data_IF_489636278876
#
_entry.id   IF_489636278876
#
_cell.length_a   1.000
_cell.length_b   1.000
_cell.length_c   1.000
_cell.angle_alpha   90.00
_cell.angle_beta   90.00
_cell.angle_gamma   90.00
#
_symmetry.space_group_name_H-M   'P 1'
#
loop_
_entity.id
_entity.type
_entity.pdbx_description
1 polymer ?
#
# COMPACT_ATOMS: atom_id res chain seq x y z
N UNK A 1 -27.66 51.24 77.26
CA UNK A 1 -26.38 49.90 77.84
C UNK A 1 -26.62 49.26 76.55
N UNK A 2 -25.58 48.45 76.05
CA UNK A 2 -25.30 47.55 75.66
C UNK A 2 -25.67 47.50 73.72
N UNK A 3 -24.38 47.92 73.21
CA UNK A 3 -23.92 47.33 72.08
C UNK A 3 -24.20 46.29 71.19
N UNK A 4 -24.30 46.64 70.09
CA UNK A 4 -24.61 45.65 69.20
C UNK A 4 -23.23 46.17 67.87
N UNK A 5 -22.70 45.35 67.40
CA UNK A 5 -21.81 45.28 66.08
C UNK A 5 -22.06 44.39 65.23
N UNK A 6 -21.80 45.17 64.02
CA UNK A 6 -21.73 44.63 62.36
C UNK A 6 -22.82 43.83 61.98
N UNK A 7 -22.94 43.81 60.65
CA UNK A 7 -22.41 43.08 59.51
C UNK A 7 -22.59 43.67 58.24
N UNK A 8 -21.70 44.05 57.07
CA UNK A 8 -21.74 44.44 56.18
C UNK A 8 -22.18 43.45 55.36
N UNK A 9 -23.08 43.35 54.91
CA UNK A 9 -23.32 42.50 53.13
C UNK A 9 -21.94 42.34 52.50
N UNK A 10 -21.93 41.08 52.06
CA UNK A 10 -21.09 39.94 51.35
C UNK A 10 -21.23 40.24 49.85
N UNK A 11 -21.30 40.61 48.87
CA UNK A 11 -21.83 40.24 47.53
C UNK A 11 -20.69 38.93 46.82
N UNK A 12 -20.95 37.80 46.90
CA UNK A 12 -20.26 36.57 45.99
C UNK A 12 -21.05 36.57 44.77
N UNK A 13 -19.60 36.80 43.60
CA UNK A 13 -20.30 36.47 42.54
C UNK A 13 -19.21 36.51 41.80
N UNK A 14 -18.81 35.20 41.13
CA UNK A 14 -17.55 34.55 40.29
C UNK A 14 -16.99 35.23 38.98
N UNK A 15 -15.99 35.26 39.08
CA UNK A 15 -15.44 35.12 37.33
C UNK A 15 -15.32 34.26 36.74
N UNK A 16 -16.10 34.51 35.20
CA UNK A 16 -15.74 33.40 34.48
C UNK A 16 -16.22 33.51 33.19
N UNK A 17 -15.48 34.07 32.10
CA UNK A 17 -15.51 33.40 31.14
C UNK A 17 -14.44 34.07 29.95
N UNK A 18 -13.28 33.09 30.21
CA UNK A 18 -13.25 32.58 28.80
C UNK A 18 -12.59 32.72 27.81
N UNK A 19 -10.88 32.88 27.72
CA UNK A 19 -10.12 33.12 26.40
C UNK A 19 -10.49 31.69 25.78
N UNK A 20 -11.23 32.28 24.79
CA UNK A 20 -11.38 31.47 23.49
C UNK A 20 -9.92 31.42 23.13
N UNK A 21 -8.91 30.36 23.27
CA UNK A 21 -7.83 30.07 22.05
C UNK A 21 -8.35 29.70 21.03
N UNK A 22 -8.44 30.45 20.21
CA UNK A 22 -8.78 30.35 18.74
C UNK A 22 -7.84 29.40 18.20
N UNK A 23 -7.55 27.92 18.30
CA UNK A 23 -6.34 27.18 17.89
C UNK A 23 -6.52 27.37 16.23
N UNK A 24 -5.80 27.70 16.03
CA UNK A 24 -5.60 27.80 14.85
C UNK A 24 -5.14 26.56 14.38
N UNK A 25 -5.98 25.89 13.63
CA UNK A 25 -5.51 24.05 13.16
C UNK A 25 -4.54 24.18 12.06
N UNK A 26 -3.27 23.79 12.52
CA UNK A 26 -2.31 23.65 11.41
C UNK A 26 -3.07 22.81 10.40
N UNK A 27 -2.92 23.15 9.55
CA UNK A 27 -2.74 22.49 7.96
C UNK A 27 -2.37 20.70 8.65
N UNK A 28 -3.19 19.63 8.10
CA UNK A 28 -2.90 18.66 8.75
C UNK A 28 -1.33 18.20 7.74
N UNK A 29 -0.99 17.55 8.12
CA UNK A 29 0.28 16.65 7.62
C UNK A 29 0.32 15.91 7.04
N UNK A 30 0.94 15.03 5.72
CA UNK A 30 0.95 13.54 5.72
C UNK A 30 1.33 12.89 5.76
N UNK A 31 2.01 12.57 7.14
CA UNK A 31 1.85 11.49 8.39
C UNK A 31 0.79 11.59 8.56
N UNK A 32 0.35 12.48 9.27
CA UNK A 32 -1.12 12.81 10.48
C UNK A 32 -2.52 12.14 9.41
N UNK A 33 -2.38 12.32 8.00
CA UNK A 33 -3.13 11.57 6.95
C UNK A 33 -3.22 9.74 6.90
N UNK A 34 -1.44 9.68 6.89
CA UNK A 34 -1.36 8.34 6.98
C UNK A 34 -1.72 7.70 8.20
N UNK A 35 -1.70 8.25 9.37
CA UNK A 35 -1.71 7.85 10.65
C UNK A 35 -2.67 7.47 10.66
N UNK A 36 -4.24 8.64 10.22
CA UNK A 36 -5.84 8.49 10.23
C UNK A 36 -5.91 7.34 9.84
N UNK A 37 -5.33 6.83 8.14
CA UNK A 37 -5.62 5.90 7.35
C UNK A 37 -5.44 4.50 8.50
N UNK A 38 -4.04 4.39 9.28
CA UNK A 38 -3.50 3.14 9.11
C UNK A 38 -3.96 2.77 10.54
N UNK A 39 -4.74 3.60 11.33
CA UNK A 39 -5.09 3.90 12.86
C UNK A 39 -7.32 3.48 12.46
N UNK A 40 -7.56 3.38 11.45
CA UNK A 40 -8.93 3.16 10.73
C UNK A 40 -8.92 1.58 10.74
N UNK A 41 -10.05 1.06 11.03
CA UNK A 41 -10.02 -0.71 11.22
C UNK A 41 -11.68 -0.54 9.84
N UNK A 42 -11.68 0.59 9.27
CA UNK A 42 -12.93 0.71 8.01
C UNK A 42 -12.27 1.04 6.45
N UNK A 43 -12.30 -0.46 5.37
CA UNK A 43 -11.49 -0.27 4.38
C UNK A 43 -11.94 1.01 3.37
N UNK A 44 -13.14 1.22 3.54
CA UNK A 44 -13.41 2.61 2.87
C UNK A 44 -13.32 3.56 3.48
N UNK A 45 -13.18 3.96 4.31
CA UNK A 45 -12.13 5.07 5.31
C UNK A 45 -11.01 5.19 4.60
N UNK A 46 -10.36 4.20 4.64
CA UNK A 46 -8.40 4.24 4.32
C UNK A 46 -8.72 4.74 3.02
N UNK A 47 -9.67 3.85 2.16
CA UNK A 47 -9.60 4.61 0.68
C UNK A 47 -9.98 5.72 0.40
N UNK A 48 -10.71 6.48 0.85
CA UNK A 48 -11.35 7.94 0.97
C UNK A 48 -10.23 8.87 1.88
N UNK A 49 -9.73 8.42 2.72
CA UNK A 49 -8.76 9.20 3.66
C UNK A 49 -7.38 9.44 2.30
N UNK A 50 -6.72 8.09 2.22
CA UNK A 50 -5.56 7.83 0.95
C UNK A 50 -6.01 9.06 -0.17
N UNK A 51 -7.80 8.82 -1.22
CA UNK A 51 -8.15 9.81 -2.01
C UNK A 51 -7.84 11.38 -1.60
N UNK A 52 -8.18 11.41 -0.44
CA UNK A 52 -8.26 13.15 0.26
C UNK A 52 -6.89 13.94 0.56
N UNK A 53 -6.00 12.47 1.00
CA UNK A 53 -4.41 13.43 1.15
C UNK A 53 -3.42 12.88 -0.14
N UNK A 54 -4.15 12.38 -1.47
CA UNK A 54 -3.20 12.52 -2.43
C UNK A 54 -3.70 13.85 -3.79
N UNK A 55 -5.32 13.83 -3.79
CA UNK A 55 -5.95 15.92 -3.53
C UNK A 55 -4.97 16.66 -3.47
N UNK A 56 -5.19 16.86 -1.88
CA UNK A 56 -4.34 17.41 -0.87
C UNK A 56 -2.96 17.77 -0.76
N UNK A 57 -2.17 17.00 -1.51
CA UNK A 57 -1.01 17.08 -1.60
C UNK A 57 -0.48 17.59 -3.05
N UNK A 58 -1.37 16.92 -4.12
CA UNK A 58 -1.43 17.46 -5.58
C UNK A 58 -1.77 18.59 -5.39
N UNK A 59 -2.69 19.02 -4.87
CA UNK A 59 -2.57 20.75 -5.06
C UNK A 59 -2.07 21.50 -4.19
N UNK A 60 -1.01 21.24 -3.19
CA UNK A 60 -0.24 21.75 -2.12
C UNK A 60 -0.96 22.49 -0.88
N UNK A 61 -2.11 22.14 -0.82
CA UNK A 61 -3.06 22.15 0.44
C UNK A 61 -2.29 21.57 1.96
N UNK A 62 -1.46 20.46 1.16
CA UNK A 62 -0.62 19.48 2.59
C UNK A 62 0.69 19.77 1.59
N UNK A 63 1.88 20.16 2.21
CA UNK A 63 3.67 20.68 2.24
C UNK A 63 4.40 20.30 3.03
N UNK A 64 3.98 19.90 3.84
CA UNK A 64 4.62 19.31 5.52
C UNK A 64 4.27 17.29 5.29
N UNK A 65 5.30 17.29 5.51
CA UNK A 65 5.82 15.78 5.57
C UNK A 65 4.86 14.92 7.37
N UNK A 66 5.73 16.22 8.13
CA UNK A 66 5.32 15.61 9.46
C UNK A 66 6.38 14.64 10.13
N UNK A 67 6.41 14.11 11.55
CA UNK A 67 6.67 13.38 12.14
C UNK A 67 5.91 12.73 13.42
N UNK A 68 5.35 11.80 12.30
CA UNK A 68 4.75 11.04 13.25
C UNK A 68 4.94 9.28 12.61
N UNK A 69 5.08 8.71 13.71
CA UNK A 69 5.31 6.92 13.75
C UNK A 69 4.33 5.98 13.30
N UNK A 70 4.13 5.20 12.55
CA UNK A 70 3.09 4.51 12.28
C UNK A 70 2.67 3.51 13.19
N UNK A 71 1.39 3.19 13.75
CA UNK A 71 1.28 2.12 14.77
C UNK A 71 2.14 0.73 14.40
N UNK A 72 2.00 -0.20 15.24
CA UNK A 72 2.98 -1.11 15.12
C UNK A 72 2.38 -2.37 13.97
N UNK A 73 1.18 -2.41 13.66
CA UNK A 73 -0.17 -2.52 12.77
C UNK A 73 -0.86 -2.02 11.81
N UNK A 74 -0.92 -2.06 10.66
CA UNK A 74 -2.81 -1.50 10.39
C UNK A 74 -3.60 -1.60 11.37
N UNK A 75 -4.88 -1.38 11.49
CA UNK A 75 -5.99 -1.00 12.33
C UNK A 75 -6.68 -2.20 10.96
N UNK A 76 -7.56 -2.89 11.60
CA UNK A 76 -8.10 -4.02 10.53
C UNK A 76 -9.83 -4.21 10.83
N UNK A 77 -10.81 -4.38 10.64
CA UNK A 77 -12.32 -4.67 10.71
C UNK A 77 -11.78 -6.42 11.17
N UNK A 78 -13.15 -6.72 11.46
CA UNK A 78 -12.84 -8.01 12.23
C UNK A 78 -13.15 -9.44 10.70
N UNK A 79 -13.54 -8.65 9.74
CA UNK A 79 -13.12 -9.60 8.76
C UNK A 79 -12.72 -8.33 7.71
N UNK A 80 -11.87 -9.69 6.85
CA UNK A 80 -12.15 -10.77 6.42
C UNK A 80 -11.02 -11.71 8.05
N UNK A 81 -11.20 -12.95 8.26
CA UNK A 81 -10.42 -13.71 9.05
C UNK A 81 -8.96 -14.02 8.64
N UNK A 82 -7.71 -13.28 9.01
CA UNK A 82 -6.56 -13.30 8.62
C UNK A 82 -6.27 -14.98 8.89
N UNK A 83 -5.64 -15.78 8.24
CA UNK A 83 -5.01 -16.96 7.87
C UNK A 83 -3.69 -17.07 7.70
N UNK A 84 -2.59 -17.83 7.84
CA UNK A 84 -1.62 -18.01 7.29
C UNK A 84 -1.85 -18.93 5.89
N UNK A 85 -1.42 -18.35 4.59
CA UNK A 85 -1.08 -18.88 3.57
C UNK A 85 -1.31 -20.17 3.10
N UNK A 86 -0.84 -20.74 3.88
CA UNK A 86 -0.53 -22.56 3.91
C UNK A 86 -2.00 -23.21 4.16
N UNK A 87 -2.65 -21.74 4.99
CA UNK A 87 -4.22 -22.57 5.56
C UNK A 87 -5.53 -22.24 4.92
N UNK A 88 -5.19 -21.32 3.63
CA UNK A 88 -5.96 -20.70 3.06
C UNK A 88 -7.07 -22.04 2.47
N UNK A 89 -8.23 -21.71 2.85
CA UNK A 89 -9.56 -23.46 1.96
C UNK A 89 -9.40 -22.72 0.37
N UNK A 90 -9.51 -23.54 -0.53
CA UNK A 90 -10.09 -23.06 -1.78
C UNK A 90 -11.32 -22.87 -2.10
N UNK A 91 -11.70 -22.31 -3.54
CA UNK A 91 -13.07 -21.92 -3.48
C UNK A 91 -13.93 -22.55 -3.33
N UNK A 92 -13.76 -24.01 -3.93
CA UNK A 92 -15.05 -25.09 -3.75
C UNK A 92 -14.88 -25.86 -2.00
N UNK A 93 -13.82 -25.78 -1.61
CA UNK A 93 -13.92 -26.15 -0.33
C UNK A 93 -14.63 -24.87 0.68
N UNK A 94 -14.89 -23.74 0.26
CA UNK A 94 -15.66 -22.45 1.04
C UNK A 94 -16.99 -22.65 0.18
N UNK A 95 -17.14 -22.93 -0.73
CA UNK A 95 -18.51 -23.35 -1.62
C UNK A 95 -18.95 -21.76 -2.22
N UNK A 96 -17.80 -20.92 -2.73
CA UNK A 96 -18.09 -19.60 -3.36
C UNK A 96 -17.94 -19.55 -4.96
N UNK A 97 -18.47 -19.30 -5.82
CA UNK A 97 -17.81 -18.84 -7.04
C UNK A 97 -16.36 -19.02 -7.68
N UNK A 98 -15.44 -19.39 -8.15
CA UNK A 98 -14.11 -18.67 -8.59
C UNK A 98 -14.29 -17.20 -9.16
N UNK A 99 -14.39 -16.96 -9.25
CA UNK A 99 -14.53 -15.27 -9.48
C UNK A 99 -14.89 -14.24 -8.42
N UNK A 100 -15.78 -14.81 -7.41
CA UNK A 100 -15.95 -14.11 -6.30
C UNK A 100 -15.01 -14.36 -5.13
N UNK A 101 -13.81 -15.77 -5.15
CA UNK A 101 -12.80 -16.14 -4.51
C UNK A 101 -11.52 -15.00 -5.17
N UNK A 102 -11.63 -14.88 -6.45
CA UNK A 102 -10.12 -14.43 -6.78
C UNK A 102 -10.62 -12.48 -6.87
N UNK A 103 -11.76 -12.19 -7.15
CA UNK A 103 -12.16 -10.68 -6.97
C UNK A 103 -11.59 -10.46 -5.57
N UNK A 104 -12.43 -11.31 -4.51
CA UNK A 104 -11.81 -10.86 -2.87
C UNK A 104 -10.52 -10.78 -2.25
N UNK A 105 -9.78 -12.05 -3.51
CA UNK A 105 -8.30 -11.98 -2.93
C UNK A 105 -7.38 -10.78 -3.53
N UNK A 106 -7.94 -10.51 -4.36
CA UNK A 106 -7.06 -9.40 -5.05
C UNK A 106 -7.45 -8.13 -4.56
N UNK A 107 -8.76 -7.69 -3.75
CA UNK A 107 -9.15 -6.53 -3.28
C UNK A 107 -8.57 -6.43 -1.64
N UNK A 108 -8.29 -7.76 -1.27
CA UNK A 108 -7.33 -7.66 0.02
C UNK A 108 -6.01 -7.57 -0.16
N UNK A 109 -5.42 -7.92 -1.24
CA UNK A 109 -4.19 -7.24 -1.84
C UNK A 109 -3.88 -5.70 -1.85
N UNK A 110 -5.32 -5.04 -2.64
CA UNK A 110 -5.12 -3.82 -2.85
C UNK A 110 -5.23 -2.95 -1.23
N UNK A 111 -5.80 -3.44 -1.02
CA UNK A 111 -6.04 -3.08 0.49
C UNK A 111 -4.86 -2.57 1.85
N UNK A 112 -4.17 -4.33 1.25
CA UNK A 112 -2.89 -4.13 1.60
C UNK A 112 -1.49 -3.31 1.68
N UNK A 113 -1.55 -2.98 0.14
CA UNK A 113 -1.49 -1.79 -0.56
C UNK A 113 -1.41 -0.66 0.12
N UNK A 114 -2.30 -0.10 -0.04
CA UNK A 114 -2.87 1.10 0.96
C UNK A 114 -2.30 1.15 1.85
N UNK A 115 -2.23 0.12 2.72
CA UNK A 115 -1.37 -0.04 4.26
C UNK A 115 -0.06 0.17 4.35
N UNK A 116 0.75 -0.74 3.67
CA UNK A 116 1.71 -0.72 3.62
C UNK A 116 2.72 0.22 2.52
N UNK A 117 2.13 1.05 1.64
CA UNK A 117 2.84 2.09 0.86
C UNK A 117 1.88 3.42 2.68
N UNK A 118 0.94 3.19 3.01
CA UNK A 118 1.28 4.65 4.10
C UNK A 118 2.22 4.15 5.43
N UNK A 119 2.42 2.81 5.22
CA UNK A 119 3.37 2.55 6.49
C UNK A 119 4.86 2.78 6.11
N UNK A 120 5.63 2.94 4.60
CA UNK A 120 6.58 3.10 3.85
C UNK A 120 6.87 4.31 4.38
N UNK A 121 5.37 5.07 4.09
CA UNK A 121 6.33 6.68 4.35
C UNK A 121 6.17 6.93 5.76
N UNK A 122 5.13 6.41 6.60
CA UNK A 122 5.17 6.89 8.09
C UNK A 122 6.78 6.48 8.61
N UNK A 123 6.91 5.00 8.32
CA UNK A 123 8.13 4.42 8.76
C UNK A 123 9.77 4.89 8.34
N UNK A 124 9.51 5.21 7.20
CA UNK A 124 10.93 5.64 6.89
C UNK A 124 10.69 6.97 6.28
N UNK A 125 9.82 7.95 6.77
CA UNK A 125 10.19 9.82 6.88
C UNK A 125 11.39 9.92 7.40
N UNK A 126 12.42 9.50 8.43
CA UNK A 126 13.10 9.87 8.33
C UNK A 126 15.17 9.44 7.60
N UNK A 127 14.61 8.87 6.41
CA UNK A 127 15.41 8.56 5.28
C UNK A 127 15.79 9.77 4.75
N UNK A 128 15.03 10.52 4.57
CA UNK A 128 15.18 12.30 4.14
C UNK A 128 15.07 12.47 2.72
N UNK A 129 14.11 11.35 1.78
CA UNK A 129 13.77 11.04 0.75
C UNK A 129 13.48 12.35 -0.33
N UNK A 130 13.63 12.52 -1.40
CA UNK A 130 12.89 14.01 -2.04
C UNK A 130 11.70 14.10 -1.82
N UNK A 131 11.29 15.41 -2.11
CA UNK A 131 10.05 15.27 -2.28
C UNK A 131 8.67 14.49 -3.72
N UNK A 132 9.43 14.31 -4.65
CA UNK A 132 9.19 13.77 -5.73
C UNK A 132 8.65 12.27 -5.14
N UNK A 133 9.87 11.64 -4.36
CA UNK A 133 9.35 10.28 -3.45
C UNK A 133 7.83 10.30 -3.13
N UNK A 134 7.65 11.40 -2.59
CA UNK A 134 6.56 10.96 -1.54
C UNK A 134 5.18 11.88 -2.39
N UNK A 135 5.01 12.13 -3.68
CA UNK A 135 4.25 12.53 -4.40
C UNK A 135 4.06 11.60 -5.36
N UNK A 136 5.47 10.29 -5.86
CA UNK A 136 5.06 8.87 -6.53
C UNK A 136 4.11 7.80 -5.82
N UNK A 137 4.87 8.00 -4.56
CA UNK A 137 3.89 6.97 -3.34
C UNK A 137 2.89 7.37 -3.36
N UNK A 138 2.22 8.70 -2.68
CA UNK A 138 0.56 8.92 -2.57
C UNK A 138 -0.09 8.88 -3.96
N UNK A 139 0.66 8.98 -5.19
CA UNK A 139 -0.25 8.51 -6.42
C UNK A 139 -0.59 6.94 -6.87
N UNK A 140 1.15 6.62 -6.03
CA UNK A 140 0.47 5.10 -5.99
C UNK A 140 -0.67 4.69 -4.99
N UNK A 141 -0.43 5.28 -4.03
CA UNK A 141 -1.42 4.48 -3.17
C UNK A 141 -3.30 5.04 -3.20
N UNK A 142 -2.70 6.10 -3.75
CA UNK A 142 -4.41 6.39 -4.45
C UNK A 142 -4.85 6.15 -5.79
N UNK A 143 -4.11 5.48 -6.39
CA UNK A 143 -4.81 3.50 -7.43
C UNK A 143 -4.70 2.68 -6.69
N UNK A 144 -3.89 1.79 -5.63
CA UNK A 144 -4.33 1.05 -4.75
C UNK A 144 -5.47 1.18 -4.30
N UNK A 145 -6.24 2.58 -3.62
CA UNK A 145 -7.27 2.43 -3.00
C UNK A 145 -8.52 2.76 -4.26
N UNK A 146 -8.37 3.45 -4.94
CA UNK A 146 -9.09 2.72 -6.55
C UNK A 146 -9.77 1.34 -6.94
N UNK A 147 -8.22 0.79 -7.15
CA UNK A 147 -8.58 -0.46 -7.59
C UNK A 147 -9.10 -1.67 -6.26
N UNK A 148 -8.88 -1.06 -5.00
CA UNK A 148 -9.93 -1.74 -4.04
C UNK A 148 -11.49 -1.56 -4.26
N UNK A 149 -11.11 -0.25 -4.12
CA UNK A 149 -12.90 0.34 -4.69
C UNK A 149 -13.58 -0.63 -5.74
N UNK A 150 -13.12 -0.68 -6.99
CA UNK A 150 -13.27 -1.36 -8.25
C UNK A 150 -13.89 -2.70 -7.64
N UNK A 151 -12.84 -3.47 -7.15
CA UNK A 151 -12.94 -4.92 -6.53
C UNK A 151 -14.04 -4.71 -5.76
N UNK A 152 -14.00 -4.46 -4.91
CA UNK A 152 -15.37 -4.35 -3.75
C UNK A 152 -16.78 -3.66 -4.25
N UNK A 153 -16.87 -2.69 -5.11
CA UNK A 153 -18.16 -2.88 -5.65
C UNK A 153 -18.56 -3.75 -6.89
N UNK A 154 -17.59 -4.54 -7.68
CA UNK A 154 -17.81 -5.56 -8.04
C UNK A 154 -18.04 -6.85 -7.47
N UNK A 155 -17.21 -7.07 -6.39
CA UNK A 155 -18.25 -7.97 -5.33
C UNK A 155 -19.87 -7.75 -5.09
N UNK A 156 -19.73 -6.50 -4.69
CA UNK A 156 -21.46 -5.88 -4.32
C UNK A 156 -22.15 -6.10 -5.17
N UNK A 157 -21.74 -5.93 -6.81
CA UNK A 157 -22.80 -6.32 -7.92
C UNK A 157 -22.66 -7.07 -8.12
N UNK A 158 -22.33 -8.28 -7.79
CA UNK A 158 -22.26 -10.46 -7.48
C UNK A 158 -23.17 -10.67 -6.59
N UNK A 159 -23.70 -9.98 -5.26
CA UNK A 159 -24.25 -10.17 -4.35
C UNK A 159 -23.35 -10.60 -2.98
N UNK A 160 -22.31 -9.92 -3.23
CA UNK A 160 -20.66 -10.72 -1.91
C UNK A 160 -20.36 -9.14 -1.65
N UNK A 161 -19.61 -8.80 -1.21
CA UNK A 161 -18.71 -7.99 -0.09
C UNK A 161 -17.26 -8.61 0.55
N UNK A 162 -16.22 -7.68 0.31
CA UNK A 162 -15.79 -7.67 1.10
C UNK A 162 -15.37 -8.09 2.11
N UNK A 163 -14.48 -9.43 3.02
CA UNK A 163 -14.70 -9.44 3.98
C UNK A 163 -15.37 -11.48 4.15
N UNK A 164 -16.32 -11.37 3.02
CA UNK A 164 -16.94 -12.56 3.27
C UNK A 164 -16.43 -13.60 3.40
N UNK A 165 -15.07 -13.83 2.82
CA UNK A 165 -14.19 -15.01 2.73
C UNK A 165 -12.96 -14.52 3.67
N UNK A 166 -12.10 -15.91 4.30
CA UNK A 166 -10.95 -15.47 4.86
C UNK A 166 -9.64 -14.96 3.94
N UNK A 167 -8.65 -14.26 4.72
CA UNK A 167 -7.82 -13.83 3.38
C UNK A 167 -6.12 -14.26 4.26
N UNK A 168 -5.52 -14.20 3.53
CA UNK A 168 -3.72 -14.69 3.72
C UNK A 168 -3.57 -13.38 4.61
N UNK A 169 -2.45 -13.50 5.52
CA UNK A 169 -2.16 -12.19 5.96
C UNK A 169 -0.17 -12.26 5.67
N UNK A 170 -0.05 -13.04 4.49
CA UNK A 170 1.60 -12.87 3.81
C UNK A 170 2.57 -11.37 3.35
N UNK A 171 1.17 -11.06 2.71
CA UNK A 171 1.82 -9.78 2.14
C UNK A 171 2.09 -8.17 3.72
N UNK A 172 1.79 -8.59 4.79
CA UNK A 172 1.84 -8.01 5.92
C UNK A 172 2.77 -8.24 6.43
N UNK A 173 3.27 -9.77 6.81
CA UNK A 173 4.68 -10.46 7.39
C UNK A 173 5.49 -9.89 6.49
N UNK A 174 5.86 -9.85 4.98
CA UNK A 174 6.62 -9.51 4.57
C UNK A 174 6.58 -8.01 4.54
N UNK A 175 5.80 -7.15 4.40
CA UNK A 175 6.09 -5.77 4.93
C UNK A 175 7.05 -5.62 6.60
N UNK A 176 6.76 -6.67 7.58
CA UNK A 176 7.17 -6.94 8.75
C UNK A 176 8.11 -7.07 8.92
N UNK A 177 8.90 -7.85 8.13
CA UNK A 177 10.13 -8.96 7.67
C UNK A 177 10.93 -7.53 7.14
N UNK A 178 10.39 -6.37 5.87
CA UNK A 178 10.95 -5.60 5.71
C UNK A 178 11.18 -4.24 6.00
N UNK A 179 10.40 -3.99 7.27
CA UNK A 179 9.92 -2.86 8.18
C UNK A 179 11.62 -2.13 8.79
N UNK A 180 12.74 -2.59 8.37
CA UNK A 180 13.56 -2.13 8.93
C UNK A 180 14.77 -1.78 8.34
N UNK A 181 14.53 -1.45 6.91
CA UNK A 181 15.14 -1.04 5.59
C UNK A 181 14.21 -0.33 4.76
N UNK A 182 14.30 0.57 3.73
CA UNK A 182 13.21 1.41 2.64
C UNK A 182 13.67 0.84 1.51
N UNK A 183 15.23 0.13 1.19
CA UNK A 183 15.42 -0.22 -0.04
C UNK A 183 15.16 -2.34 0.38
N UNK A 184 14.92 -2.58 1.14
CA UNK A 184 14.58 -3.68 1.44
C UNK A 184 12.58 -3.96 1.19
N UNK A 185 12.82 -2.88 1.95
CA UNK A 185 10.72 -2.69 1.82
C UNK A 185 10.16 -2.22 0.32
N UNK A 186 11.30 -1.51 -0.79
CA UNK A 186 11.24 -0.99 -1.88
C UNK A 186 11.26 -2.51 -2.81
N UNK A 187 11.95 -3.26 -2.54
CA UNK A 187 12.51 -4.07 -3.42
C UNK A 187 11.30 -5.55 -3.38
N UNK A 188 11.17 -5.66 -2.14
CA UNK A 188 10.01 -7.26 -1.93
C UNK A 188 8.92 -6.90 -2.44
N UNK A 189 8.03 -5.46 -1.79
CA UNK A 189 6.64 -4.91 -1.51
C UNK A 189 6.57 -4.44 -3.06
N UNK A 190 7.29 -3.58 -3.87
CA UNK A 190 7.65 -2.51 -4.83
C UNK A 190 7.46 -3.51 -5.88
N UNK A 191 8.19 -4.09 -5.85
CA UNK A 191 9.13 -4.99 -7.28
C UNK A 191 8.90 -6.56 -6.86
N UNK A 192 8.88 -7.27 -5.68
CA UNK A 192 9.00 -8.80 -5.59
C UNK A 192 6.93 -8.72 -6.11
N UNK A 193 6.61 -8.05 -4.79
CA UNK A 193 4.95 -8.88 -5.06
C UNK A 193 3.95 -8.38 -6.17
N UNK A 194 4.40 -6.74 -6.64
CA UNK A 194 3.97 -6.13 -7.80
C UNK A 194 4.37 -7.05 -9.31
N UNK A 195 5.74 -7.54 -9.05
CA UNK A 195 5.42 -7.92 -10.52
C UNK A 195 5.03 -9.71 -10.62
N UNK A 196 4.91 -10.50 -9.15
CA UNK A 196 4.00 -11.41 -9.13
C UNK A 196 2.61 -11.51 -10.11
N UNK A 197 1.66 -10.06 -9.46
CA UNK A 197 0.64 -10.00 -9.83
C UNK A 197 0.60 -9.56 -11.55
N UNK A 198 1.78 -8.98 -12.11
CA UNK A 198 1.68 -9.25 -13.32
C UNK A 198 1.89 -10.01 -14.14
N UNK A 199 2.72 -11.61 -13.36
CA UNK A 199 3.02 -12.71 -13.94
C UNK A 199 1.92 -13.37 -14.20
N UNK A 200 0.69 -13.00 -13.60
CA UNK A 200 -0.47 -14.02 -13.09
C UNK A 200 -1.66 -12.80 -14.01
N UNK A 201 -1.66 -11.75 -14.86
CA UNK A 201 -2.58 -11.55 -15.64
C UNK A 201 -2.98 -11.83 -16.73
N UNK A 202 -2.28 -12.71 -17.33
CA UNK A 202 -3.11 -13.32 -19.00
C UNK A 202 -3.85 -14.04 -18.29
N UNK A 203 -3.84 -14.79 -17.45
CA UNK A 203 -4.16 -16.30 -16.95
C UNK A 203 -5.25 -16.00 -16.25
N UNK A 204 -5.19 -14.54 -15.21
CA UNK A 204 -6.39 -14.33 -14.10
C UNK A 204 -7.68 -13.75 -14.81
N UNK A 205 -7.13 -12.85 -16.02
CA UNK A 205 -8.48 -12.32 -17.03
C UNK A 205 -8.98 -13.36 -17.61
N UNK A 206 -8.06 -14.51 -18.41
CA UNK A 206 -8.36 -15.66 -18.76
C UNK A 206 -9.80 -16.39 -18.03
N UNK A 207 -9.06 -16.32 -16.57
CA UNK A 207 -10.50 -17.21 -15.56
C UNK A 207 -11.84 -16.35 -15.94
N UNK A 208 -11.57 -14.86 -15.43
CA UNK A 208 -12.91 -14.70 -15.37
C UNK A 208 -13.27 -14.59 -16.82
N UNK A 209 -13.03 -14.43 -17.81
CA UNK A 209 -13.77 -14.81 -19.16
C UNK A 209 -14.14 -15.98 -19.39
N UNK A 210 -13.26 -16.83 -19.21
CA UNK A 210 -13.99 -18.58 -19.49
C UNK A 210 -15.15 -18.72 -18.19
N UNK A 211 -15.72 -18.26 -17.29
CA UNK A 211 -16.57 -18.54 -16.53
C UNK A 211 -17.50 -16.95 -16.88
N UNK A 212 -17.64 -16.48 -18.00
CA UNK A 212 -18.89 -15.87 -18.30
C UNK A 212 -18.83 -14.07 -18.18
N UNK A 213 -17.98 -13.89 -17.00
CA UNK A 213 -17.39 -12.61 -16.11
C UNK A 213 -16.54 -11.56 -16.86
N UNK A 214 -17.09 -11.32 -17.97
CA UNK A 214 -16.11 -10.47 -18.52
C UNK A 214 -16.13 -8.80 -17.90
N UNK A 215 -16.83 -8.62 -17.20
CA UNK A 215 -16.82 -7.34 -16.42
C UNK A 215 -15.92 -7.64 -15.60
N UNK A 216 -15.62 -8.60 -14.89
CA UNK A 216 -14.41 -8.69 -13.65
C UNK A 216 -13.21 -8.65 -14.37
N UNK A 217 -13.35 -9.29 -15.41
CA UNK A 217 -12.01 -9.30 -16.55
C UNK A 217 -11.57 -7.95 -17.31
N UNK A 218 -11.99 -7.36 -17.01
CA UNK A 218 -12.31 -6.01 -17.60
C UNK A 218 -11.46 -5.02 -16.49
N UNK A 219 -12.01 -5.16 -15.41
CA UNK A 219 -11.50 -4.47 -14.32
C UNK A 219 -10.01 -5.07 -13.83
N UNK A 220 -9.82 -5.90 -13.62
CA UNK A 220 -8.79 -6.51 -13.35
C UNK A 220 -8.00 -6.29 -14.69
N UNK A 221 -7.78 -6.72 -16.20
CA UNK A 221 -7.02 -5.54 -17.08
C UNK A 221 -6.77 -4.59 -17.14
N UNK A 222 -7.70 -3.46 -16.36
CA UNK A 222 -7.60 -2.01 -16.69
C UNK A 222 -6.53 -2.04 -15.11
N UNK A 223 -6.57 -2.75 -13.54
CA UNK A 223 -5.93 -2.64 -12.23
C UNK A 223 -4.42 -3.31 -13.18
N UNK A 224 -3.85 -4.18 -13.88
CA UNK A 224 -2.96 -4.76 -13.91
C UNK A 224 -1.86 -4.01 -15.34
N UNK A 225 -2.21 -3.30 -16.01
CA UNK A 225 -1.89 -1.99 -16.82
C UNK A 225 -1.61 -1.21 -15.97
N UNK A 226 -2.60 -0.79 -15.06
CA UNK A 226 -1.94 0.70 -14.17
C UNK A 226 -0.70 0.08 -13.55
N UNK A 227 -0.53 -0.98 -12.64
CA UNK A 227 0.23 -1.58 -11.93
C UNK A 227 2.08 -1.53 -12.89
N UNK A 228 1.96 -0.94 -13.79
CA UNK A 228 3.07 -0.98 -14.90
C UNK A 228 3.69 -0.50 -14.38
N UNK A 229 3.11 1.01 -13.78
CA UNK A 229 3.45 2.43 -13.80
C UNK A 229 4.11 2.29 -12.39
N UNK A 230 3.73 1.14 -11.36
CA UNK A 230 4.04 0.94 -9.82
C UNK A 230 5.23 0.27 -9.57
N UNK A 231 5.22 -0.34 -10.62
CA UNK A 231 6.40 -1.22 -10.62
C UNK A 231 7.60 -0.37 -11.23
N UNK A 232 7.55 0.70 -12.02
CA UNK A 232 8.84 1.96 -12.49
C UNK A 232 8.51 2.70 -11.37
N UNK A 233 7.86 3.30 -10.55
CA UNK A 233 8.14 3.79 -9.39
C UNK A 233 9.16 3.55 -8.49
N UNK A 234 9.10 1.83 -8.12
CA UNK A 234 9.27 1.24 -6.95
C UNK A 234 11.16 0.97 -7.80
N UNK A 235 11.34 0.86 -8.60
CA UNK A 235 12.03 0.85 -9.74
C UNK A 235 13.20 1.80 -9.72
N UNK A 236 12.52 3.08 -9.78
CA UNK A 236 12.92 4.26 -9.56
C UNK A 236 13.70 4.49 -8.05
N UNK A 237 13.08 4.71 -7.14
CA UNK A 237 13.20 4.71 -5.94
C UNK A 237 13.93 3.84 -5.47
N UNK A 238 14.19 2.22 -5.52
CA UNK A 238 15.14 1.77 -5.13
C UNK A 238 16.78 2.04 -6.06
N UNK A 239 16.77 2.10 -7.25
CA UNK A 239 17.85 2.48 -7.93
C UNK A 239 18.60 3.82 -7.39
N UNK A 240 17.80 5.09 -6.80
CA UNK A 240 18.29 5.87 -6.39
C UNK A 240 19.05 5.73 -5.20
N UNK A 241 18.12 4.69 -3.95
CA UNK A 241 18.54 4.08 -2.92
C UNK A 241 20.44 3.71 -2.95
N UNK A 242 20.13 2.63 -4.00
CA UNK A 242 21.03 2.13 -4.45
C UNK A 242 22.43 2.87 -4.83
N UNK A 243 21.76 3.93 -5.93
CA UNK A 243 23.10 5.26 -6.12
C UNK A 243 23.19 6.27 -4.62
N UNK A 244 22.43 6.32 -3.95
CA UNK A 244 22.60 7.18 -2.41
C UNK A 244 23.68 6.43 -1.51
N UNK A 245 23.70 5.13 -1.82
CA UNK A 245 24.72 4.17 -0.78
C UNK A 245 25.66 3.31 -1.78
N UNK A 246 26.25 3.89 -2.79
CA UNK A 246 27.37 3.56 -3.62
C UNK A 246 27.03 1.45 -4.05
N UNK A 247 26.24 1.31 -4.18
CA UNK A 247 25.60 -0.13 -4.16
C UNK A 247 25.39 -0.18 -5.68
N UNK A 248 25.86 -1.49 -6.59
CA UNK A 248 25.50 -1.98 -7.70
C UNK A 248 23.50 -2.58 -7.81
N UNK A 249 22.38 -2.23 -8.22
CA UNK A 249 20.96 -2.31 -8.26
C UNK A 249 20.89 -4.09 -7.74
N UNK A 250 21.29 -4.45 -9.09
CA UNK A 250 21.14 -5.78 -9.30
C UNK A 250 21.64 -7.04 -8.14
N UNK A 251 22.93 -6.37 -7.44
CA UNK A 251 24.01 -7.34 -6.58
C UNK A 251 23.23 -7.08 -5.19
N UNK A 252 22.86 -5.74 -4.90
CA UNK A 252 21.84 -5.02 -3.34
C UNK A 252 20.22 -6.14 -3.86
N UNK A 253 19.43 -6.05 -4.93
CA UNK A 253 18.28 -6.98 -4.98
C UNK A 253 18.42 -8.22 -4.57
N UNK A 254 19.58 -8.61 -5.05
CA UNK A 254 19.76 -10.28 -4.54
C UNK A 254 20.08 -10.64 -3.67
N UNK A 255 21.00 -9.49 -2.68
CA UNK A 255 21.52 -9.45 -1.13
C UNK A 255 19.82 -9.47 -0.36
N UNK A 256 18.96 -8.86 -0.77
CA UNK A 256 17.68 -8.56 0.21
C UNK A 256 16.88 -9.93 -0.19
N UNK A 257 17.02 -10.44 -1.22
CA UNK A 257 15.69 -11.51 -1.77
C UNK A 257 16.43 -12.67 -1.14
N UNK A 258 17.50 -13.04 -1.17
CA UNK A 258 18.34 -13.87 -0.64
C UNK A 258 18.22 -14.00 0.94
N UNK A 259 18.15 -12.45 1.59
CA UNK A 259 17.97 -12.27 3.50
C UNK A 259 17.13 -12.57 4.05
N UNK A 260 15.95 -12.05 2.93
CA UNK A 260 14.22 -11.92 3.00
C UNK A 260 13.90 -13.54 2.99
N UNK A 261 14.51 -14.65 1.99
CA UNK A 261 14.07 -15.42 1.94
C UNK A 261 12.59 -15.90 1.25
N UNK A 262 12.09 -14.57 0.56
CA UNK A 262 10.79 -13.99 0.21
C UNK A 262 10.58 -14.68 -1.45
N UNK A 263 10.30 -15.88 -2.00
CA UNK A 263 10.01 -16.30 -3.47
C UNK A 263 10.22 -15.27 -4.16
N UNK A 264 11.08 -15.08 -5.44
CA UNK A 264 10.98 -14.37 -6.60
C UNK A 264 10.07 -15.30 -7.70
N UNK A 265 9.21 -14.56 -8.70
CA UNK A 265 9.28 -15.23 -9.90
C UNK A 265 9.70 -15.14 -10.73
N UNK A 266 9.96 -16.66 -10.89
CA UNK A 266 11.47 -17.00 -12.06
C UNK A 266 10.93 -16.42 -13.35
N UNK A 267 9.97 -15.69 -13.79
CA UNK A 267 9.85 -14.95 -15.31
C UNK A 267 9.87 -13.73 -15.09
N UNK A 268 10.62 -13.37 -16.77
CA UNK A 268 11.09 -11.95 -16.82
C UNK A 268 9.96 -11.36 -17.22
N UNK A 269 8.51 -10.77 -16.90
CA UNK A 269 7.57 -10.40 -17.29
C UNK A 269 8.60 -8.83 -17.36
N UNK A 270 8.79 -8.10 -18.07
CA UNK A 270 8.98 -6.93 -18.12
C UNK A 270 10.41 -6.25 -18.92
N UNK A 271 10.53 -6.68 -19.89
CA UNK A 271 12.32 -6.06 -20.69
C UNK A 271 11.45 -4.22 -21.06
N UNK A 272 10.23 -4.22 -20.97
CA UNK A 272 10.04 -2.45 -21.87
C UNK A 272 10.00 -1.25 -20.54
N UNK A 273 10.76 -1.65 -18.95
CA UNK A 273 11.19 -0.54 -18.53
C UNK A 273 12.66 -0.12 -18.82
N UNK A 274 13.22 -0.27 -19.76
CA UNK A 274 14.65 -0.12 -20.16
C UNK A 274 14.85 -0.63 -21.56
N UNK A 275 14.08 0.24 -22.46
CA UNK A 275 14.10 0.34 -23.58
C UNK A 275 14.40 1.58 -24.58
N UNK A 276 15.84 2.17 -24.32
CA UNK A 276 16.76 2.51 -25.20
C UNK A 276 17.92 2.32 -25.36
N UNK A 277 18.22 1.50 -26.13
CA UNK A 277 19.21 1.23 -26.86
C UNK A 277 19.15 0.02 -28.07
N UNK A 278 20.00 -0.17 -29.26
CA UNK A 278 19.80 -1.32 -29.95
C UNK A 278 21.22 -2.32 -29.53
N UNK A 279 20.70 -3.56 -30.17
CA UNK A 279 21.43 -3.93 -31.16
C UNK A 279 21.04 -5.98 -31.37
N UNK A 280 22.01 -6.02 -32.41
CA UNK A 280 21.07 -7.62 -33.22
C UNK A 280 21.62 -8.89 -32.45
N UNK A 281 21.29 -10.05 -33.32
CA UNK A 281 21.01 -11.51 -32.36
C UNK A 281 21.91 -11.83 -32.90
N UNK A 282 22.44 -13.21 -31.68
CA UNK A 282 24.03 -14.09 -32.08
C UNK A 282 23.70 -14.84 -30.80
N UNK A 283 23.59 -16.27 -31.42
CA UNK A 283 24.15 -17.86 -30.45
C UNK A 283 23.66 -17.91 -29.19
N UNK A 284 23.11 -19.40 -29.23
CA UNK A 284 22.48 -20.82 -28.36
C UNK A 284 24.46 -21.19 -27.73
N UNK A 285 23.58 -20.97 -26.04
CA UNK A 285 24.49 -21.83 -25.04
C UNK A 285 24.35 -22.22 -24.05
N UNK A 286 24.18 -23.65 -23.78
CA UNK A 286 24.09 -24.43 -22.43
C UNK A 286 23.31 -23.83 -21.16
N UNK A 287 22.47 -24.53 -20.33
CA UNK A 287 21.40 -24.87 -19.81
C UNK A 287 22.32 -24.57 -18.32
N UNK A 288 22.52 -24.19 -17.43
CA UNK A 288 22.77 -23.77 -16.16
C UNK A 288 21.82 -23.42 -15.08
N UNK A 289 21.30 -24.16 -14.31
CA UNK A 289 20.29 -23.90 -13.67
C UNK A 289 20.26 -21.73 -12.72
N UNK A 290 20.65 -20.99 -13.55
CA UNK A 290 20.54 -19.56 -12.74
C UNK A 290 18.71 -19.07 -12.85
N UNK A 291 18.08 -18.71 -11.28
CA UNK A 291 16.99 -18.14 -11.46
C UNK A 291 17.72 -16.96 -12.64
N UNK A 292 16.87 -16.65 -13.39
CA UNK A 292 16.72 -15.55 -14.17
C UNK A 292 16.05 -14.45 -13.42
N UNK A 293 17.20 -13.23 -12.72
CA UNK A 293 16.46 -12.21 -12.30
C UNK A 293 15.51 -11.41 -12.93
N UNK A 294 14.66 -10.32 -12.58
CA UNK A 294 13.95 -9.89 -13.55
C UNK A 294 14.98 -9.07 -14.26
N UNK A 295 14.10 -8.75 -15.73
CA UNK A 295 14.98 -8.04 -16.90
C UNK A 295 14.77 -6.82 -16.66
N UNK A 296 14.46 -6.06 -15.70
CA UNK A 296 14.31 -4.69 -15.50
C UNK A 296 15.48 -3.94 -14.95
N UNK A 297 16.20 -4.74 -13.93
CA UNK A 297 17.14 -4.07 -13.44
C UNK A 297 18.45 -3.73 -14.07
N UNK A 298 18.03 -4.35 -15.36
CA UNK A 298 19.71 -4.16 -16.55
C UNK A 298 19.05 -2.92 -17.28
#
# INVERSE_FOLDING_TARGET
MRAGRRSTTAAVGLPLRSLLTLRVRTAATLCEYGQRVLTSPVPEEKARLTHEANERWRTQAITDLGDIAPPPQPARPPTPELRDKRNMPGAKELNVPLPIYLLHSLAHIELNAVDLGWDLILRFRHENMPPEFYTDWVSVLSDEARHFGLLSSRLVALGYHYGVIPAHDSLLRDGETTGHNLKARLAIIALVHETHGLDSWERLVQRFNSNADKESGRIVDTICREEIDHVKKGLKWFRYLCERDDEDPETAFQAIVHQTQIPVCATTAYAEASTTSQEAPGQEGHYHSTARYPAFLK
#
